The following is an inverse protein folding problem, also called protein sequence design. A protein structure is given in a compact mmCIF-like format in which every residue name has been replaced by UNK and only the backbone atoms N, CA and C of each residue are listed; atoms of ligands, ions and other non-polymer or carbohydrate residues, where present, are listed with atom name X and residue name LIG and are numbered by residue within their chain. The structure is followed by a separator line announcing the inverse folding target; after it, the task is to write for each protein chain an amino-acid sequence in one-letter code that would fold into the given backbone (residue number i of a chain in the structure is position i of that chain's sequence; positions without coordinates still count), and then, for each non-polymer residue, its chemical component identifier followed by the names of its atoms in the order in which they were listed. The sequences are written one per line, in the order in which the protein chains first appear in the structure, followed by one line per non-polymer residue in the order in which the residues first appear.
data_IF_124471998943
#
_entry.id   IF_124471998943
#
_cell.length_a   1.000
_cell.length_b   1.000
_cell.length_c   1.000
_cell.angle_alpha   90.00
_cell.angle_beta   90.00
_cell.angle_gamma   90.00
#
_symmetry.space_group_name_H-M   'P 1'
#
loop_
_entity.id
_entity.type
_entity.pdbx_description
1 polymer ?
#
# COMPACT_ATOMS: atom_id res chain seq x y z
N UNK A 1 11.56 -11.20 -0.70
CA UNK A 1 10.35 -11.15 -1.33
C UNK A 1 9.85 -11.66 -2.96
N UNK A 2 9.95 -10.26 -3.58
CA UNK A 2 9.68 -10.52 -4.93
C UNK A 2 10.07 -11.43 -5.72
N UNK A 3 11.89 -12.23 -5.71
CA UNK A 3 12.24 -13.58 -5.93
C UNK A 3 11.53 -14.39 -5.05
N UNK A 4 10.97 -14.43 -4.14
CA UNK A 4 10.76 -15.91 -3.81
C UNK A 4 9.06 -15.99 -4.26
N UNK A 5 8.53 -14.55 -4.82
CA UNK A 5 7.21 -15.09 -5.32
C UNK A 5 7.21 -15.61 -6.77
N UNK A 6 7.94 -14.80 -7.22
CA UNK A 6 8.49 -15.64 -8.66
C UNK A 6 8.34 -17.29 -8.65
N UNK A 7 9.31 -17.46 -7.86
CA UNK A 7 9.86 -18.84 -7.68
C UNK A 7 8.52 -19.31 -7.32
N UNK A 8 8.10 -19.02 -6.36
CA UNK A 8 6.37 -19.68 -5.77
C UNK A 8 5.68 -19.93 -6.81
N UNK A 9 5.15 -18.81 -8.06
CA UNK A 9 4.15 -19.25 -9.53
C UNK A 9 5.19 -19.99 -9.45
N UNK A 10 6.08 -20.13 -10.13
CA UNK A 10 7.17 -20.98 -11.22
C UNK A 10 6.66 -22.41 -10.28
N UNK A 11 6.90 -22.77 -9.02
CA UNK A 11 6.83 -23.84 -8.71
C UNK A 11 5.09 -24.31 -8.16
N UNK A 12 3.87 -23.25 -8.44
CA UNK A 12 2.57 -23.69 -8.50
C UNK A 12 2.22 -23.86 -10.30
N UNK A 13 3.77 -24.08 -11.27
CA UNK A 13 3.36 -24.27 -12.90
C UNK A 13 2.12 -22.73 -13.52
N UNK A 14 2.15 -21.89 -13.04
CA UNK A 14 1.86 -21.12 -13.36
C UNK A 14 2.98 -20.32 -14.49
N UNK A 15 2.98 -20.19 -15.75
CA UNK A 15 3.64 -19.61 -17.25
C UNK A 15 3.43 -18.36 -17.05
N UNK A 16 2.49 -18.16 -17.05
CA UNK A 16 1.05 -16.52 -17.23
C UNK A 16 0.61 -16.17 -16.20
N UNK A 17 0.88 -14.88 -15.42
CA UNK A 17 0.11 -14.64 -14.23
C UNK A 17 0.41 -12.73 -14.44
N UNK A 18 -0.45 -12.25 -13.38
CA UNK A 18 -0.34 -11.26 -12.95
C UNK A 18 -0.22 -11.17 -11.56
N UNK A 19 0.41 -9.89 -11.32
CA UNK A 19 0.48 -8.87 -9.78
C UNK A 19 -0.04 -8.05 -9.15
N UNK A 20 -0.86 -8.19 -8.47
CA UNK A 20 -1.30 -6.77 -6.87
C UNK A 20 -1.04 -6.72 -6.52
N UNK A 21 -0.35 -5.16 -5.81
CA UNK A 21 -0.61 -5.54 -3.87
C UNK A 21 -0.88 -4.05 -4.07
N UNK A 22 -1.09 -3.57 -2.48
CA UNK A 22 -1.08 -2.28 -1.77
C UNK A 22 -0.02 -2.69 -0.40
N UNK A 23 -0.11 -1.12 -0.02
CA UNK A 23 1.19 -1.74 1.21
C UNK A 23 2.51 -2.30 0.56
N UNK A 24 2.86 -2.89 1.82
CA UNK A 24 4.27 -3.95 1.55
C UNK A 24 4.08 -4.50 0.36
N UNK A 25 2.66 -5.11 -0.33
CA UNK A 25 2.50 -5.56 -1.37
C UNK A 25 3.02 -4.86 -2.76
N UNK A 26 2.63 -3.66 -2.86
CA UNK A 26 2.54 -2.45 -3.79
C UNK A 26 4.06 -2.79 -4.24
N UNK A 27 5.11 -2.49 -2.63
CA UNK A 27 6.59 -2.82 -3.21
C UNK A 27 7.14 -3.94 -3.46
N UNK A 28 6.43 -5.35 -3.24
CA UNK A 28 6.58 -6.23 -3.87
C UNK A 28 6.13 -6.58 -5.39
N UNK A 29 5.32 -6.13 -5.54
CA UNK A 29 4.97 -6.23 -7.42
C UNK A 29 5.52 -4.97 -8.14
N UNK A 30 6.22 -3.88 -7.21
CA UNK A 30 6.80 -2.87 -8.28
C UNK A 30 8.24 -3.78 -8.59
N UNK A 31 8.97 -4.39 -7.15
CA UNK A 31 10.23 -5.25 -7.51
C UNK A 31 10.02 -6.14 -8.06
N UNK A 32 8.78 -6.97 -8.36
CA UNK A 32 8.45 -7.82 -9.30
C UNK A 32 8.50 -7.47 -11.06
N UNK A 33 8.16 -5.89 -11.05
CA UNK A 33 8.17 -5.72 -11.97
C UNK A 33 9.68 -4.75 -12.92
N UNK A 34 10.66 -4.89 -11.81
CA UNK A 34 11.73 -4.43 -12.08
C UNK A 34 12.21 -5.66 -12.37
N UNK A 35 12.26 -7.03 -12.09
CA UNK A 35 12.83 -8.23 -12.09
C UNK A 35 12.45 -8.93 -12.64
N UNK A 36 11.26 -8.57 -13.66
CA UNK A 36 10.25 -8.90 -14.86
C UNK A 36 10.74 -10.85 -14.90
N UNK A 37 10.27 -11.45 -13.97
CA UNK A 37 10.32 -12.89 -13.64
C UNK A 37 9.31 -13.14 -15.07
N UNK A 38 10.23 -14.24 -15.55
CA UNK A 38 9.17 -15.20 -16.54
C UNK A 38 7.88 -15.53 -16.28
N UNK A 39 6.75 -15.12 -17.36
CA UNK A 39 5.60 -15.19 -16.90
C UNK A 39 4.54 -14.05 -16.53
N UNK A 40 5.72 -12.92 -15.89
CA UNK A 40 5.04 -12.09 -15.11
C UNK A 40 4.46 -11.13 -16.61
N UNK A 41 3.23 -11.03 -16.46
CA UNK A 41 2.10 -10.28 -18.01
C UNK A 41 2.09 -9.07 -17.50
N UNK A 42 1.52 -8.49 -16.75
CA UNK A 42 1.47 -7.00 -15.76
C UNK A 42 1.29 -7.23 -14.16
N UNK A 43 1.65 -6.01 -13.37
CA UNK A 43 1.13 -5.85 -12.33
C UNK A 43 -0.17 -4.79 -11.79
N UNK A 44 -0.53 -4.57 -11.13
CA UNK A 44 -1.14 -3.54 -10.71
C UNK A 44 -1.17 -3.56 -9.15
N UNK A 45 -1.17 -1.27 -9.16
CA UNK A 45 -1.24 -1.29 -7.64
C UNK A 45 -2.00 -0.28 -7.41
N UNK A 46 -2.38 -0.43 -6.02
CA UNK A 46 -3.48 0.58 -5.18
C UNK A 46 -2.61 1.50 -4.35
N UNK A 47 -1.59 1.59 -4.48
CA UNK A 47 -0.31 2.62 -3.19
C UNK A 47 0.61 2.50 -4.41
N UNK A 48 0.29 2.93 -5.56
CA UNK A 48 1.85 3.10 -6.38
C UNK A 48 3.05 3.47 -6.13
N UNK A 49 3.82 3.47 -6.65
CA UNK A 49 4.95 4.39 -6.37
C UNK A 49 5.25 5.66 -7.45
N UNK A 50 5.07 7.04 -7.36
CA UNK A 50 5.08 7.71 -8.52
C UNK A 50 5.41 8.86 -7.78
N UNK A 51 5.67 9.20 -7.13
CA UNK A 51 6.83 10.35 -6.20
C UNK A 51 7.40 10.55 -7.18
N UNK A 52 7.86 12.17 -7.81
CA UNK A 52 8.99 12.67 -8.16
C UNK A 52 10.17 12.96 -7.80
N UNK A 53 11.46 12.96 -8.23
CA UNK A 53 12.47 13.00 -7.06
C UNK A 53 12.30 14.43 -6.59
N UNK A 54 12.36 15.60 -7.01
CA UNK A 54 12.13 16.70 -6.57
C UNK A 54 11.36 17.42 -5.55
N UNK A 55 10.10 16.35 -5.74
CA UNK A 55 9.18 16.36 -5.00
C UNK A 55 9.38 15.42 -3.67
N UNK A 56 10.11 14.33 -3.90
CA UNK A 56 10.23 13.79 -2.49
C UNK A 56 11.52 14.35 -1.93
N UNK A 57 12.90 15.30 -2.77
CA UNK A 57 13.48 16.20 -1.75
C UNK A 57 12.76 17.28 -1.02
N UNK A 58 11.92 17.53 -1.51
CA UNK A 58 11.15 18.87 -0.92
C UNK A 58 10.98 18.12 0.17
N UNK A 59 10.09 16.86 0.26
CA UNK A 59 8.91 16.56 1.64
C UNK A 59 10.04 16.34 2.80
N UNK A 60 11.30 15.56 1.82
CA UNK A 60 13.09 15.48 2.75
C UNK A 60 13.12 16.37 4.09
N UNK A 61 12.92 17.59 3.06
CA UNK A 61 13.25 18.61 3.59
C UNK A 61 12.20 19.56 4.45
N UNK A 62 11.62 19.08 4.31
CA UNK A 62 10.11 20.25 5.06
C UNK A 62 10.28 21.21 4.27
N UNK A 63 10.29 21.44 3.10
CA UNK A 63 9.87 22.75 2.23
C UNK A 63 8.92 22.75 1.74
N UNK A 64 8.46 24.11 0.90
CA UNK A 64 7.33 24.28 0.27
C UNK A 64 7.50 23.31 -1.16
N UNK A 65 6.24 23.02 -1.50
CA UNK A 65 5.91 22.33 -2.72
C UNK A 65 7.00 22.92 -4.11
N UNK A 66 7.48 22.16 -5.03
CA UNK A 66 8.35 22.70 -6.37
C UNK A 66 7.02 23.52 -7.03
N UNK A 67 7.77 24.57 -7.64
CA UNK A 67 6.68 25.48 -8.59
C UNK A 67 5.88 24.40 -9.99
N UNK A 68 4.81 24.63 -10.37
CA UNK A 68 4.18 24.08 -10.98
C UNK A 68 3.65 23.25 -10.89
N UNK A 69 3.14 22.74 -9.68
CA UNK A 69 2.38 21.80 -9.17
C UNK A 69 1.40 21.95 -10.08
N UNK A 70 0.13 20.86 -10.45
CA UNK A 70 -1.27 21.15 -11.02
C UNK A 70 -1.26 20.70 -9.65
N UNK A 71 -2.92 21.30 -9.62
CA UNK A 71 -3.69 20.84 -8.23
C UNK A 71 -4.17 19.33 -7.79
N UNK A 72 -3.96 18.86 -8.38
CA UNK A 72 -3.87 17.64 -8.20
C UNK A 72 -2.39 16.99 -7.45
N UNK A 73 -1.40 17.11 -8.12
CA UNK A 73 -0.09 17.44 -7.57
C UNK A 73 0.30 17.92 -6.48
N UNK A 74 -0.58 19.15 -5.84
CA UNK A 74 -0.61 19.97 -5.15
C UNK A 74 -1.05 19.36 -3.52
N UNK A 75 -2.58 18.64 -4.53
CA UNK A 75 -3.42 17.67 -2.98
C UNK A 75 -2.21 16.19 -2.62
N UNK A 76 -1.78 15.94 -3.65
CA UNK A 76 -1.04 14.43 -3.23
C UNK A 76 0.13 15.05 -2.43
N UNK A 77 1.02 16.22 -2.93
CA UNK A 77 1.93 16.78 -1.80
C UNK A 77 1.60 16.90 -0.62
N UNK A 78 0.18 17.98 -0.60
CA UNK A 78 0.00 18.17 0.62
C UNK A 78 -0.60 16.67 2.04
N UNK A 79 -1.29 16.08 0.88
CA UNK A 79 -1.36 14.68 1.47
C UNK A 79 -0.04 13.53 2.47
N UNK A 80 0.89 14.01 1.44
CA UNK A 80 2.19 13.29 1.47
C UNK A 80 2.85 14.43 3.11
N UNK A 81 3.03 15.12 2.82
CA UNK A 81 2.90 16.13 3.88
C UNK A 81 2.61 15.45 5.58
N UNK A 82 1.26 15.08 5.04
CA UNK A 82 0.70 14.77 6.41
C UNK A 82 0.68 13.00 6.70
N UNK A 83 0.63 12.35 5.98
CA UNK A 83 1.48 11.64 5.74
C UNK A 83 2.87 10.81 7.03
N UNK A 84 3.94 11.50 6.49
CA UNK A 84 5.30 11.64 6.78
C UNK A 84 4.84 12.23 8.49
N UNK A 85 3.94 12.46 9.10
CA UNK A 85 3.72 13.16 10.11
C UNK A 85 3.49 11.67 11.00
N UNK A 86 2.57 10.54 10.26
CA UNK A 86 2.25 9.71 10.76
C UNK A 86 2.61 8.16 10.93
N UNK A 87 4.26 8.52 10.37
CA UNK A 87 4.65 6.85 9.91
C UNK A 87 5.99 7.07 11.43
N UNK A 88 5.31 6.97 12.82
CA UNK A 88 6.26 7.29 13.83
C UNK A 88 6.23 5.30 14.10
N UNK A 89 5.58 4.82 13.99
CA UNK A 89 5.51 3.43 14.24
C UNK A 89 6.48 2.73 12.85
N UNK A 90 6.20 3.36 11.78
CA UNK A 90 7.30 2.65 10.62
C UNK A 90 8.94 3.20 11.08
N UNK A 91 9.14 4.01 11.98
CA UNK A 91 9.94 4.76 11.84
C UNK A 91 10.98 3.78 13.60
N UNK A 92 9.84 3.75 14.37
CA UNK A 92 10.30 2.57 15.56
C UNK A 92 10.71 1.25 14.64
N UNK A 93 9.85 0.51 14.03
CA UNK A 93 10.04 -0.80 12.93
C UNK A 93 11.03 -0.91 12.43
N UNK A 94 11.30 0.45 11.52
CA UNK A 94 12.80 0.67 10.87
C UNK A 94 13.88 0.58 11.74
N UNK A 95 14.12 0.81 13.19
CA UNK A 95 14.75 1.46 13.78
C UNK A 95 15.58 0.47 14.96
N UNK A 96 14.10 0.02 15.32
CA UNK A 96 14.38 -1.12 16.76
C UNK A 96 13.31 -2.30 16.73
N UNK A 97 12.99 -3.28 15.37
CA UNK A 97 12.01 -3.99 15.74
C UNK A 97 12.19 -4.56 16.70
N UNK A 98 13.05 -5.59 17.17
CA UNK A 98 13.49 -6.25 18.30
C UNK A 98 12.81 -5.97 19.44
N UNK A 99 13.12 -4.31 19.47
CA UNK A 99 12.69 -3.85 21.20
C UNK A 99 11.00 -3.82 21.49
N UNK A 100 10.34 -4.06 20.09
CA UNK A 100 8.95 -4.36 20.79
C UNK A 100 8.25 -5.64 20.74
N UNK A 101 9.21 -5.97 21.55
CA UNK A 101 8.77 -7.82 22.66
C UNK A 101 7.34 -7.21 23.51
N UNK A 102 7.09 -6.09 23.98
CA UNK A 102 5.78 -5.58 24.52
C UNK A 102 4.31 -6.08 23.39
N UNK A 103 4.38 -5.95 22.16
CA UNK A 103 3.50 -6.23 21.12
C UNK A 103 3.71 -8.16 20.70
N UNK A 104 4.44 -8.28 21.73
CA UNK A 104 4.34 -9.77 21.65
C UNK A 104 4.10 -10.31 22.83
N UNK A 105 3.92 -9.88 23.82
CA UNK A 105 3.53 -10.08 25.33
C UNK A 105 2.29 -10.05 25.48
N UNK A 106 1.54 -8.70 25.32
CA UNK A 106 0.91 -8.15 25.37
C UNK A 106 -0.38 -8.41 24.20
N UNK A 107 -1.79 -9.16 24.30
CA UNK A 107 -2.91 -8.44 22.81
C UNK A 107 -3.39 -7.52 23.03
N UNK A 108 -3.65 -6.53 23.98
CA UNK A 108 -3.58 -5.04 24.32
C UNK A 108 -2.93 -4.31 23.42
N UNK A 109 -1.79 -4.68 23.87
CA UNK A 109 -0.76 -3.72 23.11
C UNK A 109 -0.35 -3.55 21.74
N UNK A 110 -0.36 -5.20 21.51
CA UNK A 110 -0.51 -5.62 19.76
C UNK A 110 -1.65 -5.39 19.34
N UNK A 111 -3.11 -5.08 19.76
CA UNK A 111 -4.11 -4.74 19.40
C UNK A 111 -4.13 -3.04 18.99
N UNK A 112 -3.49 -2.28 20.27
CA UNK A 112 -3.53 -1.10 19.81
C UNK A 112 -2.26 -0.96 19.18
N UNK A 113 -1.11 -1.13 18.65
CA UNK A 113 -0.21 -1.18 17.75
C UNK A 113 -0.72 -1.72 16.67
N UNK A 114 -1.43 -2.48 16.47
CA UNK A 114 -2.17 -2.66 14.78
C UNK A 114 -3.13 -1.80 14.45
N UNK A 115 -4.24 -0.96 15.12
CA UNK A 115 -5.34 -0.46 15.48
C UNK A 115 -4.83 1.12 14.93
N UNK A 116 -3.49 1.52 15.40
CA UNK A 116 -2.94 2.53 15.30
C UNK A 116 -2.03 3.14 13.84
N UNK A 117 -2.71 2.62 12.28
CA UNK A 117 -2.24 2.88 10.99
C UNK A 117 -2.81 3.86 10.72
N UNK A 118 -2.46 4.59 9.60
CA UNK A 118 -2.99 6.15 9.03
C UNK A 118 -3.51 5.60 7.77
N UNK A 119 -4.04 6.42 7.32
CA UNK A 119 -4.67 6.94 5.71
C UNK A 119 -4.31 8.48 5.92
N UNK A 120 -4.63 9.13 4.20
CA UNK A 120 -4.17 10.22 4.16
C UNK A 120 -4.52 11.72 4.77
N UNK A 121 -5.72 11.11 5.99
CA UNK A 121 -6.41 12.27 6.71
C UNK A 121 -5.88 12.15 8.16
N UNK A 122 -5.96 10.68 9.01
CA UNK A 122 -5.64 10.39 10.07
C UNK A 122 -4.83 9.24 10.59
N UNK A 123 -4.60 8.66 11.81
CA UNK A 123 -4.38 7.57 12.45
C UNK A 123 -4.83 7.52 13.96
N UNK A 124 -5.65 6.80 14.40
CA UNK A 124 -6.04 5.39 12.99
C UNK A 124 -6.92 5.58 11.86
N UNK A 125 -6.60 5.18 10.74
CA UNK A 125 -7.93 5.56 9.35
C UNK A 125 -8.90 5.36 9.39
N UNK A 126 -9.83 5.90 8.79
CA UNK A 126 -11.10 6.45 9.41
C UNK A 126 -12.12 5.09 9.51
N UNK A 127 -11.65 4.14 8.25
CA UNK A 127 -12.28 2.80 8.03
C UNK A 127 -12.51 1.85 9.27
N UNK A 128 -11.30 1.97 9.81
CA UNK A 128 -10.72 1.02 11.05
C UNK A 128 -11.36 1.47 12.15
N UNK A 129 -11.17 2.98 12.32
CA UNK A 129 -12.36 3.36 13.38
C UNK A 129 -13.82 3.35 13.49
N UNK A 130 -14.57 3.68 12.06
CA UNK A 130 -15.64 2.75 11.53
C UNK A 130 -16.12 1.56 11.67
N UNK A 131 -14.91 0.67 11.72
CA UNK A 131 -15.40 -0.38 11.51
C UNK A 131 -15.31 -1.16 12.79
N UNK A 132 -14.72 -0.65 13.74
CA UNK A 132 -14.87 -1.19 15.41
C UNK A 132 -16.03 -0.92 16.22
N UNK A 133 -16.80 0.35 15.26
CA UNK A 133 -18.66 0.14 15.60
C UNK A 133 -19.39 -0.86 15.04
N UNK A 134 -18.96 -1.19 13.47
CA UNK A 134 -19.79 -2.29 12.88
C UNK A 134 -19.66 -3.47 13.39
N UNK A 135 -21.13 -4.66 13.18
CA UNK A 135 -20.62 -5.84 13.56
C UNK A 135 -21.13 -6.41 12.60
N UNK A 136 -22.00 -5.87 11.45
CA UNK A 136 -22.44 -6.40 10.30
C UNK A 136 -21.85 -5.52 9.03
N UNK A 137 -21.69 -5.39 8.06
CA UNK A 137 -22.38 -4.86 6.04
C UNK A 137 -22.58 -5.75 5.91
N UNK A 138 -23.01 -4.91 4.49
CA UNK A 138 -24.01 -5.46 3.75
C UNK A 138 -23.45 -5.37 2.41
N UNK A 139 -22.18 -4.48 2.33
CA UNK A 139 -21.92 -3.79 1.16
C UNK A 139 -20.25 -4.15 1.43
N UNK A 140 -19.61 -5.17 1.82
CA UNK A 140 -18.63 -5.41 2.13
C UNK A 140 -17.31 -4.22 3.22
N UNK A 141 -18.03 -3.53 3.94
CA UNK A 141 -17.10 -2.66 4.85
C UNK A 141 -16.60 -3.55 5.96
N UNK A 142 -15.55 -3.25 6.34
CA UNK A 142 -14.78 -3.41 7.46
C UNK A 142 -16.21 -3.45 8.60
N UNK A 143 -15.92 -5.11 9.63
CA UNK A 143 -16.24 -5.17 10.58
C UNK A 143 -15.42 -4.95 11.82
N UNK A 144 -15.93 -5.23 13.28
CA UNK A 144 -14.98 -5.63 13.84
C UNK A 144 -14.31 -6.72 14.57
N UNK A 145 -15.64 -7.34 13.85
CA UNK A 145 -14.65 -9.25 14.11
C UNK A 145 -14.01 -8.98 13.01
N UNK A 146 -13.85 -8.61 11.49
CA UNK A 146 -12.90 -8.67 10.42
C UNK A 146 -11.52 -8.09 11.20
N UNK A 147 -11.69 -7.28 11.74
CA UNK A 147 -10.26 -6.68 12.26
C UNK A 147 -10.02 -7.29 13.47
N UNK A 148 -10.53 -7.88 14.22
CA UNK A 148 -10.34 -8.59 15.33
C UNK A 148 -9.68 -10.12 15.00
N UNK A 149 -10.22 -10.35 13.61
CA UNK A 149 -9.53 -11.57 13.02
C UNK A 149 -8.17 -11.57 12.52
N UNK A 150 -8.16 -10.57 12.07
CA UNK A 150 -6.41 -9.60 11.34
C UNK A 150 -5.97 -9.49 12.96
N UNK A 151 -5.90 -9.07 14.06
CA UNK A 151 -5.23 -8.57 15.24
C UNK A 151 -5.11 -9.91 16.14
N UNK A 152 -5.64 -11.31 15.76
CA UNK A 152 -6.00 -12.99 15.92
C UNK A 152 -4.58 -13.38 15.69
N UNK A 153 -4.72 -13.34 14.28
CA UNK A 153 -3.64 -13.84 13.38
C UNK A 153 -2.53 -13.32 13.46
N UNK A 154 -2.02 -12.36 13.92
CA UNK A 154 -0.82 -11.82 14.15
C UNK A 154 -0.61 -12.43 16.08
N UNK A 155 -1.48 -12.11 16.80
CA UNK A 155 -1.41 -12.89 17.96
C UNK A 155 -1.13 -14.55 17.99
N UNK A 156 -1.97 -15.48 17.95
CA UNK A 156 -1.54 -16.64 17.77
C UNK A 156 -0.44 -17.04 16.60
N UNK A 157 0.03 -16.66 15.95
CA UNK A 157 1.30 -16.44 15.42
C UNK A 157 2.84 -15.69 15.66
N UNK A 158 2.45 -14.89 16.92
CA UNK A 158 3.44 -14.35 17.78
C UNK A 158 4.35 -13.46 16.60
N UNK A 159 3.73 -12.99 15.69
CA UNK A 159 4.60 -12.40 14.27
C UNK A 159 4.49 -10.82 14.34
N UNK A 160 4.15 -10.06 15.36
CA UNK A 160 4.19 -8.80 15.61
C UNK A 160 5.45 -8.04 15.17
N UNK A 161 6.56 -8.59 16.11
CA UNK A 161 8.07 -7.90 15.74
C UNK A 161 8.45 -8.79 14.74
N UNK A 162 8.23 -10.07 14.29
CA UNK A 162 8.44 -10.39 12.85
C UNK A 162 8.42 -10.06 11.61
N UNK A 163 7.00 -9.45 11.39
CA UNK A 163 6.80 -8.47 10.43
C UNK A 163 7.47 -7.05 10.70
N UNK A 164 7.39 -6.32 12.10
CA UNK A 164 8.46 -4.79 11.88
C UNK A 164 9.48 -5.30 11.72
N UNK A 165 10.39 -6.63 11.13
CA UNK A 165 11.77 -6.54 10.67
C UNK A 165 11.56 -5.90 9.38
N UNK A 166 10.27 -5.96 8.48
CA UNK A 166 9.87 -5.77 7.21
C UNK A 166 10.74 -4.13 7.32
N UNK A 167 10.18 -3.30 7.74
CA UNK A 167 10.71 -2.07 8.20
C UNK A 167 12.29 -1.77 8.24
N UNK A 168 12.98 -2.63 9.10
CA UNK A 168 14.46 -2.90 9.01
C UNK A 168 15.29 -3.29 7.69
N UNK A 169 14.75 -4.01 7.23
CA UNK A 169 15.48 -4.52 6.19
C UNK A 169 15.34 -4.13 5.08
N UNK A 170 14.26 -2.96 4.90
CA UNK A 170 14.03 -2.13 3.60
C UNK A 170 14.33 -0.71 4.21
N UNK A 171 15.16 -0.38 3.22
CA UNK A 171 15.86 1.18 3.04
C UNK A 171 15.80 2.03 1.87
N UNK A 172 14.73 1.67 0.84
CA UNK A 172 14.40 2.31 -0.02
C UNK A 172 13.03 3.50 0.37
N UNK A 173 12.55 3.95 -1.09
CA UNK A 173 11.64 5.25 -0.83
C UNK A 173 10.29 4.40 -1.16
N UNK A 174 9.09 4.99 0.04
CA UNK A 174 8.00 4.07 0.39
C UNK A 174 7.28 4.63 -1.35
N UNK A 175 7.14 5.86 -1.59
CA UNK A 175 6.37 6.33 -2.56
C UNK A 175 7.29 6.80 -4.26
N UNK A 176 8.63 6.80 -3.96
CA UNK A 176 9.19 7.01 -5.24
C UNK A 176 9.24 6.00 -6.46
N UNK A 177 9.35 7.09 -7.83
CA UNK A 177 9.37 6.24 -8.80
C UNK A 177 10.47 5.37 -9.08
N UNK A 178 10.00 4.02 -9.23
CA UNK A 178 11.31 3.02 -9.95
C UNK A 178 12.09 2.60 -10.95
N UNK A 179 11.14 2.95 -11.92
CA UNK A 179 11.93 2.45 -13.31
C UNK A 179 11.00 1.39 -13.83
N UNK A 180 9.55 1.01 -13.37
CA UNK A 180 8.96 -0.25 -13.59
C UNK A 180 8.50 -0.20 -15.54
N UNK A 181 8.78 -1.03 -16.22
CA UNK A 181 8.02 -0.65 -17.73
C UNK A 181 8.03 -1.66 -17.75
N UNK A 182 7.07 -2.97 -17.52
CA UNK A 182 6.14 -3.74 -17.70
C UNK A 182 4.87 -3.23 -17.49
N UNK A 183 3.89 -3.63 -18.38
CA UNK A 183 2.02 -3.12 -18.40
C UNK A 183 2.52 -3.11 -16.53
N UNK A 184 1.96 -2.11 -16.21
CA UNK A 184 1.14 -1.41 -15.24
C UNK A 184 -0.36 -1.07 -15.24
N UNK A 185 -0.96 -1.39 -14.10
CA UNK A 185 -2.70 -0.86 -14.00
C UNK A 185 -2.17 -0.01 -12.36
N UNK A 186 -3.17 0.63 -12.67
CA UNK A 186 -3.30 2.05 -11.10
C UNK A 186 -4.80 1.84 -10.57
N UNK A 187 -5.12 1.95 -9.59
CA UNK A 187 -6.48 2.65 -8.77
C UNK A 187 -5.74 3.47 -7.95
N UNK A 188 -6.67 4.63 -8.11
CA UNK A 188 -6.22 5.84 -6.66
C UNK A 188 -7.69 5.74 -5.86
N UNK A 189 -7.85 5.42 -4.47
CA UNK A 189 -8.64 5.28 -3.78
C UNK A 189 -8.58 6.77 -2.94
N UNK A 190 -9.69 7.51 -2.65
CA UNK A 190 -9.63 8.70 -1.76
C UNK A 190 -9.23 8.40 -0.23
N UNK A 191 -9.04 7.92 0.25
CA UNK A 191 -8.69 7.67 1.57
C UNK A 191 -7.06 6.66 1.77
N UNK A 192 -6.06 6.82 0.62
CA UNK A 192 -5.11 6.53 0.77
C UNK A 192 -3.92 7.50 1.09
N UNK A 193 -3.13 7.12 1.65
CA UNK A 193 -1.87 7.90 2.20
C UNK A 193 -1.48 9.07 1.31
N UNK A 194 -1.87 8.62 0.16
CA UNK A 194 -1.90 9.86 -1.04
C UNK A 194 -2.55 9.42 -2.45
N UNK A 195 -3.51 10.28 -2.61
CA UNK A 195 -3.92 10.08 -4.37
C UNK A 195 -3.08 9.83 -5.42
N UNK A 196 -2.16 9.35 -5.82
CA UNK A 196 -1.14 9.36 -7.03
C UNK A 196 -2.47 10.42 -8.32
N UNK A 197 -1.40 11.32 -8.62
CA UNK A 197 -1.74 12.35 -9.69
C UNK A 197 -1.55 11.02 -11.04
N UNK A 198 -2.45 11.39 -12.06
CA UNK A 198 -2.30 10.74 -13.21
C UNK A 198 -1.17 11.42 -13.98
N UNK A 199 -0.57 11.89 -13.82
CA UNK A 199 0.71 13.11 -14.26
C UNK A 199 2.22 12.12 -13.68
N UNK A 200 2.41 12.46 -12.44
CA UNK A 200 3.07 11.14 -11.92
C UNK A 200 3.10 10.26 -12.13
N UNK A 201 1.91 9.27 -11.90
CA UNK A 201 2.05 7.83 -12.51
C UNK A 201 2.03 7.78 -13.99
N UNK A 202 1.37 8.34 -15.29
CA UNK A 202 2.02 8.23 -16.08
C UNK A 202 3.61 8.39 -16.43
N UNK A 203 4.30 9.49 -15.69
CA UNK A 203 5.85 10.05 -15.94
C UNK A 203 6.36 8.56 -14.94
N UNK A 204 6.09 7.99 -14.14
CA UNK A 204 6.84 6.70 -13.66
C UNK A 204 6.79 5.33 -13.87
N UNK A 205 5.23 4.89 -14.93
CA UNK A 205 4.96 3.99 -15.30
C UNK A 205 4.66 3.93 -16.93
N UNK A 206 6.33 4.05 -17.89
CA UNK A 206 5.95 4.18 -18.83
C UNK A 206 5.34 3.42 -19.57
N UNK A 207 4.69 2.18 -19.19
CA UNK A 207 3.34 1.61 -20.03
C UNK A 207 2.13 1.31 -18.88
N UNK A 208 2.10 2.38 -18.71
CA UNK A 208 0.39 2.44 -18.49
C UNK A 208 -0.47 2.08 -19.04
N UNK A 209 -1.36 0.47 -18.72
CA UNK A 209 -2.56 -0.04 -19.24
C UNK A 209 -3.90 0.14 -19.01
N UNK A 210 -3.59 1.12 -17.32
CA UNK A 210 -5.00 1.05 -16.89
C UNK A 210 -4.56 2.41 -15.45
N UNK A 211 -5.26 3.42 -15.50
CA UNK A 211 -5.21 3.80 -14.67
C UNK A 211 -7.08 4.39 -14.40
N UNK A 212 -7.65 4.47 -12.96
CA UNK A 212 -8.86 5.21 -12.51
C UNK A 212 -8.77 5.52 -10.99
N UNK A 213 -9.76 6.71 -10.69
CA UNK A 213 -9.77 6.76 -9.42
C UNK A 213 -11.64 6.15 -8.91
N UNK A 214 -11.61 5.92 -8.06
CA UNK A 214 -12.91 5.58 -7.61
C UNK A 214 -13.03 6.22 -6.22
N UNK A 215 -14.50 6.33 -6.40
CA UNK A 215 -15.76 7.35 -5.60
C UNK A 215 -15.11 6.85 -3.77
N UNK A 216 -14.92 5.67 -3.71
CA UNK A 216 -14.74 5.60 -2.22
C UNK A 216 -13.56 4.52 -1.56
N UNK A 217 -13.22 4.56 -0.13
CA UNK A 217 -12.09 3.49 -0.34
C UNK A 217 -10.78 3.82 0.38
N UNK A 218 -10.11 3.72 0.96
CA UNK A 218 -8.70 3.87 1.01
C UNK A 218 -7.70 3.10 1.37
N UNK A 219 -6.80 3.04 2.14
CA UNK A 219 -5.86 2.36 2.47
C UNK A 219 -6.00 0.82 2.46
N UNK A 220 -6.81 0.14 2.86
CA UNK A 220 -7.02 -1.17 2.98
C UNK A 220 -8.08 -1.53 1.64
N UNK A 221 -7.50 -1.17 0.66
CA UNK A 221 -8.73 -1.10 -0.46
C UNK A 221 -9.15 -1.92 -0.78
N UNK A 222 -8.80 -3.23 -0.81
CA UNK A 222 -9.75 -4.59 -0.81
C UNK A 222 -10.60 -4.93 0.41
N UNK A 223 -10.25 -4.91 1.27
CA UNK A 223 -11.04 -4.96 3.04
C UNK A 223 -12.18 -3.99 2.86
N UNK A 224 -12.27 -2.57 2.60
CA UNK A 224 -12.92 -1.50 2.73
C UNK A 224 -13.75 -1.56 1.63
N UNK A 225 -13.53 -2.20 0.24
CA UNK A 225 -14.25 -1.97 -0.48
C UNK A 225 -14.34 -2.80 -1.60
N UNK A 226 -14.68 -4.26 -1.29
CA UNK A 226 -14.13 -5.26 -2.02
C UNK A 226 -14.72 -5.74 -3.02
N UNK A 227 -15.74 -5.16 -3.51
CA UNK A 227 -16.60 -5.30 -4.64
C UNK A 227 -16.11 -3.78 -5.72
N UNK A 228 -15.84 -2.63 -5.00
CA UNK A 228 -14.72 -1.79 -6.24
C UNK A 228 -13.59 -2.65 -6.85
N UNK A 229 -12.77 -2.89 -5.56
CA UNK A 229 -11.39 -3.63 -5.63
C UNK A 229 -11.81 -4.67 -7.01
N UNK A 230 -12.43 -5.57 -6.70
CA UNK A 230 -12.34 -7.04 -7.37
C UNK A 230 -12.79 -6.00 -9.07
N UNK A 231 -13.76 -5.00 -8.92
CA UNK A 231 -14.06 -4.70 -10.43
C UNK A 231 -12.92 -4.18 -11.40
N UNK A 232 -11.96 -3.31 -10.21
CA UNK A 232 -10.94 -2.61 -10.70
C UNK A 232 -10.29 -3.34 -11.34
N UNK A 233 -9.52 -4.53 -10.39
CA UNK A 233 -8.86 -5.66 -11.49
C UNK A 233 -9.12 -6.06 -12.57
N UNK A 234 -10.67 -7.09 -12.51
CA UNK A 234 -11.35 -7.58 -13.90
C UNK A 234 -10.96 -6.32 -15.12
N UNK A 235 -11.16 -4.77 -15.00
CA UNK A 235 -10.97 -3.86 -15.79
C UNK A 235 -9.61 -4.06 -16.36
N UNK A 236 -8.97 -3.89 -15.48
CA UNK A 236 -7.62 -3.40 -15.11
C UNK A 236 -6.67 -4.63 -16.28
N UNK A 237 -6.85 -5.75 -15.70
CA UNK A 237 -6.19 -7.14 -16.19
C UNK A 237 -7.13 -7.44 -17.57
N UNK A 238 -7.99 -7.03 -17.99
CA UNK A 238 -9.12 -7.73 -19.09
C UNK A 238 -8.22 -7.37 -20.39
N UNK A 239 -6.90 -6.73 -20.48
CA UNK A 239 -6.51 -6.24 -21.47
C UNK A 239 -5.27 -7.17 -21.92
N UNK A 240 -4.80 -8.13 -20.44
CA UNK A 240 -3.29 -8.96 -20.78
C UNK A 240 -3.89 -10.53 -20.29
N UNK A 241 -5.14 -10.78 -20.70
CA UNK A 241 -5.59 -12.13 -20.53
C UNK A 241 -5.17 -13.11 -21.55
#
# INVERSE_FOLDING_TARGET
MARAWADLMKRLGYNRYVAQGGDWGAFVVDQMGLQQPAGLLAIHSNMPATVPADVDKALQAGSLPPSGLSTEEQRAYEQLVRTFKQVAYARMMAARPQTLYGIADSPIGLAAWLLDHNDADAQPAAAVTAGLNRTTSAAGELTRDEILDDITLYWLTNTGVSASRLYWEYKGGFFNAKGVTVPVAVTVFPGEQYQAPRSWTERAYPNLIYYNTVDKGGHYAAWEQPMIFAQELRTAFGSVR
#
